data_IF_766168141180
#
_entry.id   IF_766168141180
#
_cell.length_a   1.000
_cell.length_b   1.000
_cell.length_c   1.000
_cell.angle_alpha   90.00
_cell.angle_beta   90.00
_cell.angle_gamma   90.00
#
_symmetry.space_group_name_H-M   'P 1'
#
loop_
_entity.id
_entity.type
_entity.pdbx_description
1 polymer ?
#
# COMPACT_ATOMS: atom_id res chain seq x y z
N UNK A 1 10.64 -13.11 7.80
CA UNK A 1 9.81 -12.96 7.21
C UNK A 1 10.18 -11.50 6.55
N UNK A 2 10.75 -11.60 5.44
CA UNK A 2 10.49 -10.21 4.43
C UNK A 2 9.42 -9.67 3.69
N UNK A 3 9.49 -8.41 3.67
CA UNK A 3 8.51 -8.22 2.69
C UNK A 3 8.67 -8.19 1.13
N UNK A 4 7.31 -8.77 0.73
CA UNK A 4 7.56 -9.66 -0.81
C UNK A 4 5.67 -9.80 -1.51
N UNK A 5 6.28 -9.87 -2.57
CA UNK A 5 4.86 -10.04 -4.20
C UNK A 5 4.72 -8.10 -3.79
N UNK A 6 3.51 -8.05 -4.57
CA UNK A 6 3.28 -6.16 -4.95
C UNK A 6 3.40 -5.60 -3.80
N UNK A 7 3.44 -4.11 -4.22
CA UNK A 7 3.62 -3.16 -3.01
C UNK A 7 2.16 -2.28 -3.26
N UNK A 8 1.36 -1.81 -2.49
CA UNK A 8 0.84 -0.77 -2.15
C UNK A 8 1.48 0.45 -1.86
N UNK A 9 2.04 1.70 -2.99
CA UNK A 9 2.42 2.61 -1.87
C UNK A 9 2.05 3.61 -2.06
N UNK A 10 2.32 4.46 -1.50
CA UNK A 10 1.69 5.99 -1.50
C UNK A 10 2.32 6.42 -2.77
N UNK A 11 1.71 7.58 -3.02
CA UNK A 11 2.18 8.02 -4.70
C UNK A 11 3.45 8.75 -4.84
N UNK A 12 4.09 9.54 -3.32
CA UNK A 12 5.27 10.05 -3.30
C UNK A 12 6.36 9.36 -3.59
N UNK A 13 6.12 7.95 -3.12
CA UNK A 13 7.25 6.81 -3.21
C UNK A 13 7.60 6.09 -4.20
N UNK A 14 6.49 6.01 -5.54
CA UNK A 14 6.52 5.97 -6.25
C UNK A 14 7.66 5.91 -7.58
N UNK A 15 7.78 6.90 -7.23
CA UNK A 15 9.62 7.20 -8.37
C UNK A 15 10.94 6.84 -7.45
N UNK A 16 10.71 6.91 -6.01
CA UNK A 16 11.85 5.60 -5.29
C UNK A 16 12.31 4.45 -5.71
N UNK A 17 10.93 3.63 -5.46
CA UNK A 17 10.22 2.04 -6.04
C UNK A 17 11.09 1.93 -6.72
N UNK A 18 9.93 2.62 -8.16
CA UNK A 18 10.97 2.34 -9.28
C UNK A 18 12.17 2.30 -9.85
N UNK A 19 13.05 3.52 -9.01
CA UNK A 19 14.50 3.71 -9.00
C UNK A 19 15.06 2.32 -8.48
N UNK A 20 14.51 1.47 -7.31
CA UNK A 20 14.71 0.24 -6.67
C UNK A 20 14.32 -0.35 -7.02
N UNK A 21 14.09 -0.63 -8.19
CA UNK A 21 13.30 -2.09 -9.21
C UNK A 21 12.07 -2.43 -8.81
N UNK A 22 11.46 -1.79 -7.77
CA UNK A 22 10.14 -2.41 -6.93
C UNK A 22 9.15 -2.20 -8.39
N UNK A 23 7.98 -3.33 -8.36
CA UNK A 23 7.22 -2.99 -9.28
C UNK A 23 5.92 -2.03 -8.27
N UNK A 24 5.77 -0.51 -9.26
CA UNK A 24 4.61 0.11 -8.20
C UNK A 24 2.95 0.09 -8.56
N UNK A 25 2.22 0.35 -7.47
CA UNK A 25 0.68 -0.02 -7.62
C UNK A 25 0.62 1.60 -8.48
N UNK A 26 1.50 2.84 -8.00
CA UNK A 26 0.95 4.07 -8.62
C UNK A 26 2.16 4.81 -8.55
N UNK A 27 2.82 5.37 -9.72
CA UNK A 27 3.67 6.65 -9.75
C UNK A 27 3.26 7.81 -10.53
N UNK A 28 4.10 8.67 -10.65
CA UNK A 28 4.12 10.08 -11.84
C UNK A 28 3.83 10.18 -12.82
N UNK A 29 3.31 9.23 -13.40
CA UNK A 29 2.17 8.67 -14.45
C UNK A 29 1.00 8.60 -14.77
N UNK A 30 0.43 9.63 -13.76
CA UNK A 30 -1.20 9.50 -13.44
C UNK A 30 -2.31 9.54 -14.73
N UNK A 31 -1.61 9.95 -15.96
CA UNK A 31 -2.12 10.07 -17.10
C UNK A 31 -2.34 8.86 -17.75
N UNK A 32 -1.51 7.51 -17.13
CA UNK A 32 -1.81 6.25 -17.59
C UNK A 32 -3.06 5.55 -16.92
N UNK A 33 -3.38 6.10 -15.54
CA UNK A 33 -3.75 4.85 -15.28
C UNK A 33 -5.35 4.77 -14.74
N UNK A 34 -5.92 6.34 -15.69
CA UNK A 34 -7.61 6.19 -15.58
C UNK A 34 -8.20 7.04 -14.58
N UNK A 35 -9.27 7.68 -14.23
CA UNK A 35 -10.04 8.32 -13.09
C UNK A 35 -10.46 7.20 -12.12
N UNK A 36 -10.89 6.02 -12.92
CA UNK A 36 -11.74 5.30 -12.11
C UNK A 36 -10.93 4.63 -10.73
N UNK A 37 -9.42 3.99 -11.19
CA UNK A 37 -8.85 3.68 -10.32
C UNK A 37 -8.22 4.62 -9.84
N UNK A 38 -7.32 5.53 -10.28
CA UNK A 38 -7.40 7.00 -9.32
C UNK A 38 -8.17 7.58 -8.46
N UNK A 39 -9.64 7.43 -8.39
CA UNK A 39 -10.49 7.64 -7.22
C UNK A 39 -10.55 6.33 -6.79
N UNK A 40 -10.36 5.14 -6.50
CA UNK A 40 -10.21 4.00 -6.22
C UNK A 40 -9.02 4.17 -5.16
N UNK A 41 -8.02 4.47 -5.54
CA UNK A 41 -6.64 4.67 -4.74
C UNK A 41 -6.92 5.16 -3.56
N UNK A 42 -7.14 6.74 -4.31
CA UNK A 42 -7.72 7.79 -3.33
C UNK A 42 -8.15 7.21 -1.74
N UNK A 43 -9.61 6.70 -2.54
CA UNK A 43 -10.91 6.04 -1.22
C UNK A 43 -9.77 5.27 -0.47
N UNK A 44 -8.92 4.19 -1.03
CA UNK A 44 -8.31 3.42 0.18
C UNK A 44 -6.36 3.95 0.91
N UNK A 45 -6.18 4.93 0.11
CA UNK A 45 -5.33 5.84 0.66
C UNK A 45 -5.56 6.50 1.87
N UNK A 46 -7.24 7.19 1.88
CA UNK A 46 -7.93 7.39 3.14
C UNK A 46 -8.19 7.06 4.06
N UNK A 47 -8.21 5.66 3.89
CA UNK A 47 -8.36 4.74 4.72
C UNK A 47 -10.16 4.19 4.51
N UNK A 48 -10.51 4.33 3.58
CA UNK A 48 -11.60 3.67 3.44
C UNK A 48 -11.47 2.48 3.05
N UNK A 49 -11.69 1.81 4.24
CA UNK A 49 -11.94 0.06 4.66
C UNK A 49 -12.24 -0.59 4.05
N UNK A 50 -13.39 -0.68 2.84
CA UNK A 50 -13.60 -1.83 2.24
C UNK A 50 -12.82 -1.41 0.85
N UNK A 51 -12.86 -0.33 0.07
CA UNK A 51 -11.85 -0.16 -0.71
C UNK A 51 -10.62 -0.39 -0.56
N UNK A 52 -9.92 -0.39 0.61
CA UNK A 52 -8.50 -0.80 0.73
C UNK A 52 -8.39 -2.05 1.13
N UNK A 53 -9.05 -3.12 1.65
CA UNK A 53 -9.34 -4.32 1.46
C UNK A 53 -9.54 -4.68 0.21
N UNK A 54 -10.57 -4.62 -0.17
CA UNK A 54 -10.70 -5.23 -1.67
C UNK A 54 -9.44 -4.84 -3.08
N UNK A 55 -8.75 -3.94 -2.56
CA UNK A 55 -7.34 -3.14 -3.81
C UNK A 55 -6.05 -4.51 -3.15
N UNK A 56 -6.38 -4.82 -1.77
CA UNK A 56 -5.22 -5.52 -1.26
C UNK A 56 -5.36 -6.56 -1.63
N UNK A 57 -6.34 -7.17 -1.89
CA UNK A 57 -6.84 -8.53 -2.15
C UNK A 57 -6.76 -8.84 -4.05
N UNK A 58 -7.49 -7.91 -4.61
CA UNK A 58 -6.91 -7.99 -5.73
C UNK A 58 -5.86 -8.00 -6.77
N UNK A 59 -5.16 -6.66 -6.19
CA UNK A 59 -3.65 -6.73 -6.66
C UNK A 59 -2.46 -7.54 -5.75
N UNK A 60 -3.05 -8.58 -5.42
CA UNK A 60 -2.65 -9.45 -4.20
C UNK A 60 -1.39 -8.89 -3.44
N UNK A 61 -1.50 -7.91 -2.99
CA UNK A 61 -0.52 -7.12 -2.36
C UNK A 61 -0.06 -7.43 -0.91
N UNK A 62 1.45 -7.81 -0.84
CA UNK A 62 2.06 -8.53 -0.37
C UNK A 62 2.45 -7.62 0.92
N UNK A 63 2.47 -6.48 1.05
CA UNK A 63 3.63 -5.34 1.82
C UNK A 63 3.06 -4.09 1.30
N UNK A 64 2.43 -2.91 2.48
CA UNK A 64 2.75 -1.62 1.77
C UNK A 64 3.99 -0.66 2.63
N UNK A 65 4.06 0.64 1.64
CA UNK A 65 5.07 1.39 2.05
C UNK A 65 3.88 2.78 2.10
N UNK A 66 3.65 3.22 2.92
CA UNK A 66 2.52 3.87 3.16
C UNK A 66 3.25 5.65 4.32
N UNK A 67 2.83 7.39 3.73
CA UNK A 67 3.01 7.94 4.62
C UNK A 67 2.31 7.96 6.31
N UNK A 68 3.31 8.36 7.24
CA UNK A 68 2.40 8.43 8.59
C UNK A 68 1.29 8.93 8.42
N UNK A 69 0.49 9.88 7.83
CA UNK A 69 -0.33 10.77 7.61
C UNK A 69 -1.96 9.87 7.12
N UNK A 70 -1.29 8.92 5.97
CA UNK A 70 -2.00 7.97 5.13
C UNK A 70 -3.18 7.23 6.22
N UNK A 71 -4.43 7.47 5.78
CA UNK A 71 -5.64 7.05 6.81
C UNK A 71 -5.15 5.56 6.00
N UNK A 72 -4.82 4.61 5.52
CA UNK A 72 -4.71 3.31 5.40
C UNK A 72 -4.18 2.93 6.55
N UNK A 73 -3.08 3.66 7.29
CA UNK A 73 -2.49 3.28 8.12
C UNK A 73 -2.91 2.78 9.44
N UNK A 74 -3.83 3.47 9.49
CA UNK A 74 -5.05 3.44 10.74
C UNK A 74 -5.61 2.14 10.47
N UNK A 75 -6.14 1.73 9.39
CA UNK A 75 -6.90 0.48 8.64
C UNK A 75 -6.08 -0.64 8.90
N UNK A 76 -4.01 -0.58 8.42
CA UNK A 76 -4.18 -1.67 8.67
C UNK A 76 -3.26 -2.49 9.86
N UNK A 77 -3.14 -1.32 10.89
CA UNK A 77 -2.90 -1.33 12.08
C UNK A 77 -3.61 -2.39 12.58
N UNK A 78 -5.44 -2.23 12.23
CA UNK A 78 -5.91 -3.52 13.03
C UNK A 78 -6.72 -4.45 12.06
N UNK A 79 -6.56 -3.98 10.97
CA UNK A 79 -6.74 -5.38 9.69
C UNK A 79 -5.96 -6.79 9.95
N UNK A 80 -7.06 -7.70 10.38
CA UNK A 80 -6.60 -9.17 10.66
C UNK A 80 -5.53 -9.53 9.47
N UNK A 81 -4.21 -10.53 10.23
CA UNK A 81 -3.54 -10.69 8.73
C UNK A 81 -2.17 -10.01 8.35
N UNK A 82 -2.19 -8.60 9.13
CA UNK A 82 -1.69 -7.51 8.50
C UNK A 82 -0.55 -7.04 9.90
N UNK A 83 0.73 -6.56 9.88
CA UNK A 83 1.33 -6.27 10.66
C UNK A 83 2.55 -5.00 10.34
N UNK A 84 2.84 -3.96 11.31
CA UNK A 84 3.54 -2.99 11.09
C UNK A 84 4.99 -3.73 11.40
N UNK A 85 5.75 -3.83 10.31
CA UNK A 85 7.31 -4.07 10.17
C UNK A 85 8.62 -3.25 10.17
N UNK A 86 7.85 -2.16 10.05
CA UNK A 86 8.64 -0.13 9.96
C UNK A 86 7.73 0.61 9.99
N UNK A 87 8.50 2.01 11.07
CA UNK A 87 7.67 3.18 11.11
C UNK A 87 8.97 4.17 11.58
N UNK A 88 8.78 5.27 10.44
CA UNK A 88 9.68 6.41 11.31
C UNK A 88 9.04 7.60 11.18
N UNK A 89 9.38 8.64 11.05
CA UNK A 89 8.71 9.71 10.62
C UNK A 89 8.16 10.27 9.23
N UNK A 90 8.94 9.19 7.86
CA UNK A 90 8.83 9.52 6.66
C UNK A 90 7.84 8.08 6.24
N UNK A 91 7.79 7.33 6.64
CA UNK A 91 7.45 6.02 6.10
C UNK A 91 6.83 4.69 6.90
N UNK A 92 5.73 4.44 6.84
CA UNK A 92 5.14 3.07 7.15
C UNK A 92 4.71 2.24 6.85
N UNK A 93 5.78 0.74 6.72
CA UNK A 93 5.83 -0.53 6.10
C UNK A 93 4.99 -1.19 6.88
N UNK A 94 3.80 -2.26 6.15
CA UNK A 94 2.85 -3.16 6.68
C UNK A 94 3.80 -4.48 5.87
N UNK A 95 3.23 -5.45 6.45
CA UNK A 95 3.24 -6.76 5.51
C UNK A 95 2.63 -7.65 6.15
N UNK A 96 2.00 -8.55 5.00
CA UNK A 96 0.68 -9.46 5.01
C UNK A 96 1.63 -10.61 5.77
N UNK A 97 1.07 -10.80 6.77
CA UNK A 97 1.45 -12.09 7.87
C UNK A 97 0.64 -13.24 7.13
N UNK A 98 2.01 -14.20 6.46
CA UNK A 98 1.06 -15.22 6.15
C UNK A 98 0.18 -16.02 7.74
N UNK A 99 -1.27 -16.88 7.32
CA UNK A 99 -1.82 -16.92 8.35
C UNK A 99 -0.55 -18.02 9.33
N UNK A 100 -0.36 -18.31 10.68
CA UNK A 100 0.10 -19.34 11.48
C UNK A 100 -0.62 -20.83 10.57
N UNK A 101 0.47 -21.65 10.08
CA UNK A 101 0.45 -23.27 9.68
C UNK A 101 -0.93 -23.71 10.56
#
# INVERSE_FOLDING_TARGET
>A
MSASGPVFNAYPFGGYLLFEDVPVLIDGRLEMYGDVFLARYLKASSGDEKTLAGMLDDFHIGWTMLQPQDGAVAVLDRLSGWRRAYADTQAVIHIRSRPAP
#
